data_IF_774652899729
#
_entry.id   IF_774652899729
#
_cell.length_a   1.000
_cell.length_b   1.000
_cell.length_c   1.000
_cell.angle_alpha   90.00
_cell.angle_beta   90.00
_cell.angle_gamma   90.00
#
_symmetry.space_group_name_H-M   'P 1'
#
loop_
_entity.id
_entity.type
_entity.pdbx_description
1 polymer ?
#
# COMPACT_ATOMS: atom_id res chain seq x y z
N UNK A 1 -1.08 1.38 -18.49
CA UNK A 1 -1.13 0.23 -17.18
C UNK A 1 -0.06 -0.92 -17.18
N UNK A 2 0.32 -1.18 -15.50
CA UNK A 2 1.09 -1.83 -15.43
C UNK A 2 0.57 -3.18 -14.75
N UNK A 3 0.80 -4.28 -15.30
CA UNK A 3 -0.28 -5.70 -15.30
C UNK A 3 1.23 -6.64 -14.18
N UNK A 4 0.69 -7.40 -13.67
CA UNK A 4 1.63 -8.58 -13.20
C UNK A 4 0.35 -9.95 -13.87
N UNK A 5 0.90 -10.48 -14.56
CA UNK A 5 0.08 -11.57 -15.12
C UNK A 5 0.99 -12.84 -14.97
N UNK A 6 0.31 -14.31 -15.07
CA UNK A 6 0.58 -15.50 -15.05
C UNK A 6 -0.38 -16.04 -16.02
N UNK A 7 0.66 -17.60 -16.40
CA UNK A 7 -0.15 -18.81 -17.12
C UNK A 7 0.06 -19.56 -16.36
N UNK A 8 -1.12 -20.39 -15.37
CA UNK A 8 -0.95 -21.81 -14.88
C UNK A 8 -2.04 -22.52 -15.11
N UNK A 9 -1.60 -24.15 -14.75
CA UNK A 9 -1.19 -25.47 -15.10
C UNK A 9 -1.67 -26.08 -14.29
N UNK A 10 -2.98 -26.55 -13.75
CA UNK A 10 -3.35 -27.64 -12.38
C UNK A 10 -1.92 -28.87 -13.10
N UNK A 11 -1.33 -29.00 -11.87
CA UNK A 11 -1.03 -30.41 -11.73
C UNK A 11 -1.57 -31.49 -11.17
N UNK A 12 -0.84 -32.71 -11.15
CA UNK A 12 -1.35 -33.68 -10.11
C UNK A 12 -0.31 -33.56 -8.35
N UNK A 13 -1.00 -34.20 -7.33
CA UNK A 13 0.30 -34.01 -6.77
C UNK A 13 0.04 -32.47 -5.29
N UNK A 14 0.60 -32.47 -4.54
CA UNK A 14 0.35 -31.15 -3.50
C UNK A 14 1.21 -30.35 -3.52
N UNK A 15 2.43 -29.89 -4.66
CA UNK A 15 2.97 -28.69 -4.84
C UNK A 15 2.90 -27.73 -5.94
N UNK A 16 3.10 -26.58 -5.33
CA UNK A 16 2.67 -25.88 -5.87
C UNK A 16 4.22 -25.08 -6.45
N UNK A 17 4.22 -24.82 -7.74
CA UNK A 17 5.43 -24.16 -8.64
C UNK A 17 5.75 -22.90 -8.86
N UNK A 18 6.20 -22.12 -9.03
CA UNK A 18 6.05 -20.54 -9.70
C UNK A 18 7.43 -20.41 -9.84
N UNK A 19 7.41 -20.06 -11.15
CA UNK A 19 8.35 -19.22 -12.13
C UNK A 19 8.17 -17.76 -12.48
N UNK A 20 8.67 -16.46 -11.37
CA UNK A 20 8.28 -15.34 -11.79
C UNK A 20 10.07 -15.24 -13.14
N UNK A 21 9.99 -14.10 -14.00
CA UNK A 21 10.79 -13.54 -14.34
C UNK A 21 12.12 -13.18 -13.42
N UNK A 22 12.99 -13.67 -13.62
CA UNK A 22 14.13 -12.44 -12.93
C UNK A 22 14.23 -12.73 -11.28
N UNK A 23 13.67 -14.40 -11.07
CA UNK A 23 13.45 -14.58 -9.58
C UNK A 23 13.55 -16.00 -9.75
N UNK A 24 14.40 -16.55 -8.29
CA UNK A 24 14.46 -18.08 -8.33
C UNK A 24 13.60 -18.58 -8.51
N UNK A 25 13.13 -20.05 -8.82
CA UNK A 25 11.84 -20.71 -9.06
C UNK A 25 11.52 -21.00 -7.37
N UNK A 26 10.03 -20.65 -7.20
CA UNK A 26 9.40 -21.26 -6.22
C UNK A 26 8.62 -22.47 -5.91
N UNK A 27 9.19 -23.46 -4.97
CA UNK A 27 8.38 -24.91 -5.07
C UNK A 27 8.14 -25.01 -3.24
N UNK A 28 7.00 -25.22 -3.03
CA UNK A 28 5.81 -24.93 -2.03
C UNK A 28 5.05 -26.52 -2.00
N UNK A 29 5.93 -27.48 -1.34
CA UNK A 29 4.82 -28.51 -0.73
C UNK A 29 3.72 -28.12 -0.18
N UNK A 30 2.31 -28.40 -0.19
CA UNK A 30 1.71 -27.66 -0.04
C UNK A 30 0.94 -28.54 2.10
N UNK A 31 1.94 -29.59 2.22
CA UNK A 31 1.68 -29.73 3.74
C UNK A 31 2.63 -29.25 4.54
N UNK A 32 3.53 -28.03 4.49
CA UNK A 32 4.47 -27.43 5.00
C UNK A 32 4.11 -25.59 4.82
N UNK A 33 2.75 -25.54 5.68
CA UNK A 33 2.37 -24.19 5.36
C UNK A 33 2.81 -22.98 6.60
N UNK A 34 3.51 -23.49 7.83
CA UNK A 34 3.94 -22.45 8.75
C UNK A 34 4.85 -21.55 8.49
N UNK A 35 5.00 -20.40 8.79
CA UNK A 35 6.18 -19.81 8.27
C UNK A 35 7.40 -19.99 8.62
N UNK A 36 8.61 -19.93 7.62
CA UNK A 36 9.77 -20.22 7.73
C UNK A 36 10.78 -18.95 8.07
N UNK A 37 11.29 -19.20 8.99
CA UNK A 37 12.38 -17.57 8.97
C UNK A 37 13.47 -17.83 8.21
N UNK A 38 14.17 -18.76 7.42
CA UNK A 38 14.90 -18.37 6.31
C UNK A 38 13.98 -18.38 5.16
N UNK A 39 13.18 -17.91 5.29
CA UNK A 39 12.69 -17.32 4.07
C UNK A 39 11.81 -16.12 3.73
N UNK A 40 11.98 -15.59 4.87
CA UNK A 40 11.25 -13.96 5.04
C UNK A 40 12.28 -12.96 4.35
N UNK A 41 11.59 -12.45 3.38
CA UNK A 41 11.83 -11.08 2.84
C UNK A 41 12.16 -12.24 1.20
N UNK A 42 11.26 -13.45 0.78
CA UNK A 42 11.60 -14.14 -0.34
C UNK A 42 10.62 -14.14 -0.83
N UNK A 43 10.31 -14.91 -2.38
CA UNK A 43 9.03 -14.87 -3.09
C UNK A 43 8.22 -16.17 -2.51
N UNK A 44 9.01 -17.07 -2.11
CA UNK A 44 8.80 -18.35 -1.62
C UNK A 44 7.87 -17.77 0.05
N UNK A 45 7.85 -16.94 0.98
CA UNK A 45 7.16 -16.45 2.03
C UNK A 45 5.71 -16.61 1.45
N UNK A 46 5.95 -15.40 0.41
CA UNK A 46 4.36 -14.60 -0.02
C UNK A 46 3.71 -15.87 -0.75
N UNK A 47 4.00 -17.08 -1.33
CA UNK A 47 3.51 -18.53 -2.01
C UNK A 47 2.69 -18.86 -0.94
N UNK A 48 3.72 -19.10 0.39
CA UNK A 48 3.54 -19.88 1.51
C UNK A 48 2.65 -19.20 2.25
N UNK A 49 2.67 -18.06 2.31
CA UNK A 49 1.42 -17.36 3.19
C UNK A 49 0.30 -17.03 2.67
N UNK A 50 0.40 -16.72 1.28
CA UNK A 50 -1.14 -17.00 0.47
C UNK A 50 -1.47 -18.23 0.47
N UNK A 51 -1.05 -19.17 0.35
CA UNK A 51 -1.07 -20.58 0.44
C UNK A 51 -2.13 -21.26 2.28
N UNK A 52 -1.45 -20.84 2.83
CA UNK A 52 -1.74 -20.58 4.26
C UNK A 52 -3.03 -19.62 4.99
N UNK A 53 -3.36 -18.57 4.04
CA UNK A 53 -4.38 -17.80 3.89
C UNK A 53 -5.85 -18.39 3.27
N UNK A 54 -5.41 -19.13 2.34
CA UNK A 54 -6.65 -19.57 2.00
C UNK A 54 -7.13 -20.92 2.49
N UNK A 55 -5.86 -21.71 3.52
CA UNK A 55 -6.12 -23.26 4.41
C UNK A 55 -7.07 -22.43 5.31
N UNK A 56 -6.64 -21.14 6.13
CA UNK A 56 -7.46 -20.76 7.17
C UNK A 56 -9.04 -20.39 6.92
N UNK A 57 -9.38 -20.30 5.42
CA UNK A 57 -10.75 -19.97 5.15
C UNK A 57 -11.18 -21.55 5.08
N UNK A 58 -10.93 -22.78 5.08
CA UNK A 58 -11.09 -23.83 4.90
C UNK A 58 -11.01 -24.02 3.04
N UNK A 59 -10.02 -23.13 2.16
CA UNK A 59 -10.15 -23.44 0.68
C UNK A 59 -8.79 -23.76 0.48
N UNK A 60 -8.43 -25.29 0.47
CA UNK A 60 -7.39 -25.86 0.23
C UNK A 60 -6.82 -25.71 -1.28
N UNK A 61 -5.33 -25.30 -1.35
CA UNK A 61 -4.75 -25.12 -2.54
C UNK A 61 -4.46 -26.87 -3.45
N UNK A 62 -4.70 -27.21 -4.50
CA UNK A 62 -3.95 -28.15 -5.23
C UNK A 62 -2.62 -28.29 -5.86
N UNK A 63 -1.85 -29.05 -6.26
CA UNK A 63 -0.61 -28.49 -7.17
C UNK A 63 -0.88 -27.49 -7.85
N UNK A 64 -0.18 -26.58 -8.67
CA UNK A 64 -0.37 -26.21 -9.85
C UNK A 64 0.99 -25.83 -10.17
N UNK A 65 1.79 -25.11 -11.44
CA UNK A 65 2.82 -24.37 -11.82
C UNK A 65 1.57 -23.04 -12.48
N UNK A 66 2.89 -22.24 -12.44
CA UNK A 66 2.73 -20.48 -12.26
C UNK A 66 3.84 -19.80 -13.69
N UNK A 67 3.65 -19.59 -14.29
CA UNK A 67 4.57 -18.54 -14.95
C UNK A 67 4.57 -17.32 -14.96
N UNK A 68 4.74 -16.53 -13.91
CA UNK A 68 4.32 -15.34 -14.14
C UNK A 68 5.46 -14.11 -14.72
N UNK A 69 4.92 -13.31 -15.60
CA UNK A 69 5.22 -11.89 -15.85
C UNK A 69 4.86 -10.47 -15.15
N UNK A 70 5.75 -9.76 -14.86
CA UNK A 70 5.50 -8.24 -13.90
C UNK A 70 5.98 -7.36 -15.24
N UNK A 71 5.37 -6.15 -15.50
CA UNK A 71 5.38 -4.78 -15.68
C UNK A 71 5.88 -3.82 -14.30
N UNK A 72 5.18 -4.28 -12.95
CA UNK A 72 5.51 -3.74 -12.07
C UNK A 72 7.47 -4.08 -11.62
N UNK A 73 8.02 -2.18 -11.53
CA UNK A 73 9.40 -3.05 -11.65
C UNK A 73 9.69 -3.01 -10.12
N UNK A 74 10.60 -4.03 -9.44
CA UNK A 74 10.68 -3.89 -8.23
C UNK A 74 11.38 -2.27 -7.63
N UNK A 75 11.09 -2.12 -6.49
CA UNK A 75 11.77 -1.13 -5.82
C UNK A 75 10.93 0.77 -6.61
N UNK A 76 10.60 0.22 -7.69
CA UNK A 76 9.98 1.97 -7.86
C UNK A 76 9.17 2.26 -7.09
N UNK A 77 8.61 1.98 -6.18
CA UNK A 77 7.25 2.05 -5.24
C UNK A 77 5.81 1.72 -5.83
N UNK A 78 6.14 0.97 -6.67
CA UNK A 78 4.87 0.61 -7.49
C UNK A 78 3.71 -0.68 -6.56
N UNK A 79 4.62 -1.01 -5.49
CA UNK A 79 4.34 -2.14 -4.88
C UNK A 79 4.05 -3.42 -5.30
N UNK A 80 5.26 -3.92 -5.72
CA UNK A 80 5.36 -5.52 -6.73
C UNK A 80 5.17 -6.27 -5.73
N UNK A 81 5.40 -6.54 -4.53
CA UNK A 81 4.83 -7.38 -3.52
C UNK A 81 3.33 -7.90 -3.73
N UNK A 82 2.50 -6.48 -3.48
CA UNK A 82 1.16 -6.44 -3.42
C UNK A 82 0.60 -7.04 -4.34
N UNK A 83 1.20 -6.51 -5.37
CA UNK A 83 0.83 -7.03 -7.23
C UNK A 83 1.37 -8.49 -7.27
N UNK A 84 2.29 -9.05 -7.02
CA UNK A 84 2.18 -10.93 -7.18
C UNK A 84 1.77 -11.24 -5.72
N UNK A 85 1.22 -11.01 -4.39
CA UNK A 85 0.30 -11.66 -3.66
C UNK A 85 -0.94 -11.47 -4.12
N UNK A 86 -1.90 -10.50 -4.66
CA UNK A 86 -2.93 -10.07 -5.20
C UNK A 86 -2.89 -11.61 -6.34
N UNK A 87 -1.58 -11.24 -7.06
CA UNK A 87 -2.09 -11.99 -8.45
C UNK A 87 -1.86 -13.59 -7.80
N UNK A 88 -1.57 -13.70 -7.05
CA UNK A 88 -1.57 -15.22 -6.16
C UNK A 88 -2.78 -15.38 -5.95
N UNK A 89 -3.59 -14.63 -4.81
CA UNK A 89 -4.96 -14.43 -4.22
C UNK A 89 -5.89 -14.74 -5.87
N UNK A 90 -5.67 -14.13 -6.89
CA UNK A 90 -6.67 -13.96 -7.47
C UNK A 90 -6.77 -15.87 -8.27
N UNK A 91 -5.33 -16.48 -8.16
CA UNK A 91 -4.90 -17.38 -9.06
C UNK A 91 -5.69 -18.56 -8.04
N UNK A 92 -5.66 -18.23 -6.89
CA UNK A 92 -6.21 -19.56 -5.52
C UNK A 92 -7.47 -19.11 -5.92
N UNK A 93 -8.23 -17.76 -5.78
CA UNK A 93 -9.96 -17.57 -5.98
C UNK A 93 -10.22 -18.45 -7.52
N UNK A 94 -9.81 -18.03 -8.45
CA UNK A 94 -10.21 -18.78 -9.93
C UNK A 94 -10.04 -20.45 -9.28
N UNK A 95 -9.23 -21.11 -8.81
CA UNK A 95 -9.05 -22.12 -9.17
C UNK A 95 -9.96 -23.44 -8.10
N UNK A 96 -9.51 -22.72 -6.65
CA UNK A 96 -9.93 -23.28 -5.40
C UNK A 96 -11.36 -22.86 -4.74
N UNK A 97 -11.90 -21.48 -5.00
CA UNK A 97 -12.97 -20.91 -4.60
C UNK A 97 -13.98 -20.55 -5.63
N UNK A 98 -13.82 -20.77 -7.02
CA UNK A 98 -15.15 -20.71 -8.05
C UNK A 98 -15.09 -19.33 -8.38
N UNK A 99 -13.91 -18.86 -8.14
CA UNK A 99 -13.90 -16.91 -8.15
C UNK A 99 -14.80 -15.79 -7.50
N UNK A 100 -14.99 -16.74 -6.24
CA UNK A 100 -16.09 -16.04 -5.13
C UNK A 100 -15.43 -15.03 -4.24
N UNK A 101 -14.42 -14.75 -3.97
CA UNK A 101 -13.17 -13.38 -3.21
C UNK A 101 -13.55 -12.95 -3.78
N UNK A 102 -13.79 -11.75 -2.78
CA UNK A 102 -13.80 -10.61 -3.40
C UNK A 102 -12.60 -9.74 -3.20
N UNK A 103 -12.29 -8.10 -4.38
CA UNK A 103 -11.29 -7.83 -4.60
C UNK A 103 -10.52 -7.12 -2.81
N UNK A 104 -11.80 -7.44 -1.81
CA UNK A 104 -11.01 -7.23 -0.48
C UNK A 104 -10.44 -8.14 0.36
N UNK A 105 -11.35 -9.21 0.18
CA UNK A 105 -10.81 -10.54 1.21
C UNK A 105 -9.14 -10.78 0.64
N UNK A 106 -9.16 -11.00 -0.95
CA UNK A 106 -7.61 -11.16 -1.58
C UNK A 106 -7.15 -9.86 -1.03
N UNK A 107 -7.19 -8.78 -1.04
CA UNK A 107 -5.95 -7.85 -0.11
C UNK A 107 -5.92 -8.06 1.35
N UNK A 108 -7.13 -8.32 2.24
CA UNK A 108 -6.53 -8.53 3.52
C UNK A 108 -5.58 -10.04 3.51
N UNK A 109 -6.09 -11.29 2.62
CA UNK A 109 -5.56 -12.33 2.39
C UNK A 109 -4.01 -11.81 2.41
N UNK A 110 -4.06 -11.34 1.59
CA UNK A 110 -2.34 -10.96 0.48
C UNK A 110 -1.27 -9.57 1.86
N UNK A 111 -2.06 -8.89 2.40
CA UNK A 111 -1.45 -8.25 3.29
C UNK A 111 -0.98 -9.15 4.92
N UNK A 112 -1.88 -10.17 5.20
CA UNK A 112 -1.72 -11.34 6.08
C UNK A 112 -0.64 -11.86 5.97
N UNK A 113 -0.47 -12.25 4.39
CA UNK A 113 0.87 -12.82 4.06
C UNK A 113 1.97 -12.64 4.17
N UNK A 114 1.64 -10.65 4.11
CA UNK A 114 3.23 -10.06 4.06
C UNK A 114 3.53 -9.67 5.12
N UNK A 115 2.51 -9.50 6.22
CA UNK A 115 3.28 -9.50 7.64
C UNK A 115 3.61 -10.21 8.39
N UNK A 116 3.28 -11.15 7.97
CA UNK A 116 3.34 -12.43 8.91
C UNK A 116 4.45 -13.57 8.32
N UNK A 117 4.52 -13.82 7.39
CA UNK A 117 5.71 -14.34 6.08
C UNK A 117 6.71 -13.95 5.62
N UNK A 118 6.18 -12.90 4.95
CA UNK A 118 7.39 -12.38 4.62
C UNK A 118 7.83 -11.52 5.50
N UNK A 119 7.54 -10.71 6.68
CA UNK A 119 7.96 -10.18 7.85
C UNK A 119 7.87 -8.31 7.60
N UNK A 120 7.34 -8.46 6.79
CA UNK A 120 7.46 -6.78 6.25
C UNK A 120 6.04 -6.34 6.78
N UNK A 121 6.07 -5.51 8.16
CA UNK A 121 4.61 -4.72 8.40
C UNK A 121 4.59 -3.55 7.17
N UNK A 122 2.80 -3.56 6.63
CA UNK A 122 2.20 -3.19 5.76
C UNK A 122 1.16 -2.90 6.01
N UNK A 123 0.77 -1.68 5.55
CA UNK A 123 -0.45 -0.91 5.75
C UNK A 123 -1.30 -2.24 4.36
N UNK A 124 -2.97 -2.76 4.30
CA UNK A 124 -3.64 -2.80 3.60
C UNK A 124 -4.01 -2.41 1.89
N UNK A 125 -3.27 -0.11 1.83
CA UNK A 125 -3.59 0.06 1.15
C UNK A 125 -3.26 -0.85 -0.65
N UNK A 126 -1.77 -1.02 -0.75
CA UNK A 126 -1.41 -1.44 -1.93
C UNK A 126 -2.08 -2.56 -2.55
N UNK A 127 -2.39 -3.67 -1.59
CA UNK A 127 -3.05 -4.81 -2.08
C UNK A 127 -4.40 -4.25 -2.26
N UNK A 128 -5.33 -3.37 -1.76
CA UNK A 128 -6.59 -3.03 -1.99
C UNK A 128 -6.73 -2.28 -3.75
N UNK A 129 -5.75 -1.65 -4.08
CA UNK A 129 -5.50 -1.19 -5.05
C UNK A 129 -5.09 -1.96 -5.89
N UNK A 130 -4.21 -2.74 -6.05
CA UNK A 130 -3.95 -3.69 -6.34
C UNK A 130 -4.61 -4.94 -6.65
N UNK A 131 -5.72 -5.16 -6.17
CA UNK A 131 -6.88 -6.00 -6.45
C UNK A 131 -8.47 -5.68 -7.41
N UNK A 132 -8.32 -4.22 -6.43
CA UNK A 132 -9.50 -3.28 -7.06
C UNK A 132 -9.46 -3.09 -8.55
N UNK A 133 -7.73 -2.01 -8.86
CA UNK A 133 -7.44 -1.85 -10.31
C UNK A 133 -8.60 0.07 -10.56
N UNK A 134 -7.62 0.45 -10.82
CA UNK A 134 -7.92 1.59 -11.64
C UNK A 134 -8.28 2.76 -10.46
N UNK A 135 -8.85 3.47 -10.59
CA UNK A 135 -9.09 5.10 -9.75
C UNK A 135 -9.97 4.54 -8.45
N UNK A 136 -9.54 4.00 -7.08
CA UNK A 136 -10.21 3.87 -5.72
C UNK A 136 -10.37 4.58 -4.84
N UNK A 137 -11.18 5.05 -4.13
CA UNK A 137 -11.42 5.21 -2.89
C UNK A 137 -11.08 4.76 -1.32
N UNK A 138 -10.34 4.60 -0.56
CA UNK A 138 -10.45 3.92 0.30
C UNK A 138 -10.47 4.68 1.61
N UNK A 139 -11.37 4.24 2.60
CA UNK A 139 -11.41 4.91 4.17
C UNK A 139 -11.27 3.73 4.69
N UNK A 140 -10.18 4.12 5.48
CA UNK A 140 -10.08 2.60 6.46
C UNK A 140 -10.28 3.53 7.93
N UNK A 141 -11.32 4.08 7.86
CA UNK A 141 -12.22 4.71 9.41
C UNK A 141 -12.37 2.62 10.43
N UNK A 142 -12.55 2.12 9.73
CA UNK A 142 -12.83 0.48 10.46
C UNK A 142 -11.54 -0.49 9.94
N UNK A 143 -10.45 -0.39 10.41
CA UNK A 143 -9.39 -1.27 9.56
C UNK A 143 -9.71 -2.73 9.14
N UNK A 144 -11.11 -3.12 10.26
CA UNK A 144 -11.10 -4.26 9.65
C UNK A 144 -12.22 -4.68 8.35
N UNK A 145 -12.85 -3.50 8.35
CA UNK A 145 -13.97 -3.59 7.14
C UNK A 145 -13.65 -1.86 6.93
N UNK A 146 -12.87 -2.23 5.42
CA UNK A 146 -12.28 -0.59 4.87
C UNK A 146 -13.44 -0.43 4.07
N UNK A 147 -14.26 0.63 3.94
CA UNK A 147 -14.84 1.22 2.65
C UNK A 147 -14.06 1.34 1.90
N UNK A 148 -14.40 0.66 0.39
CA UNK A 148 -13.39 0.74 -0.76
C UNK A 148 -14.69 0.84 -2.60
N UNK A 149 -14.17 1.77 -2.48
CA UNK A 149 -15.24 2.05 -3.83
C UNK A 149 -14.28 2.18 -4.98
N UNK A 150 -14.88 2.01 -6.17
CA UNK A 150 -14.06 2.35 -7.59
C UNK A 150 -14.50 3.71 -7.90
N UNK A 151 -13.61 4.52 -8.69
CA UNK A 151 -14.26 5.78 -9.05
C UNK A 151 -14.35 5.59 -10.53
N UNK A 152 -15.32 5.89 -11.45
CA UNK A 152 -15.49 6.22 -12.71
C UNK A 152 -14.90 6.72 -13.32
N UNK A 153 -14.13 7.59 -13.25
CA UNK A 153 -13.51 9.06 -13.72
C UNK A 153 -12.19 8.37 -14.49
N UNK A 154 -11.65 9.54 -15.57
CA UNK A 154 -10.83 9.57 -16.57
C UNK A 154 -9.57 11.18 -15.93
N UNK A 155 -8.50 11.08 -16.66
CA UNK A 155 -7.73 12.37 -16.73
C UNK A 155 -7.39 12.18 -18.10
N UNK A 156 -8.59 12.97 -19.18
CA UNK A 156 -8.59 13.07 -20.48
C UNK A 156 -7.55 13.93 -20.45
N UNK A 157 -6.72 13.97 -21.67
CA UNK A 157 -5.25 14.73 -21.81
C UNK A 157 -3.79 15.21 -20.95
N UNK A 158 -4.21 13.90 -19.54
CA UNK A 158 -3.13 14.03 -19.22
C UNK A 158 -2.27 12.59 -18.92
N UNK A 159 -0.84 12.28 -19.06
CA UNK A 159 -0.75 11.07 -18.56
C UNK A 159 0.07 11.07 -17.08
N UNK A 160 -0.08 10.12 -16.69
CA UNK A 160 1.27 9.93 -15.07
C UNK A 160 2.22 9.48 -15.35
N UNK A 161 3.14 10.00 -15.26
CA UNK A 161 4.61 9.92 -15.01
C UNK A 161 4.83 9.38 -13.89
N UNK A 162 6.31 8.45 -13.67
CA UNK A 162 6.89 8.27 -12.38
C UNK A 162 8.05 8.63 -12.73
N UNK A 163 9.13 9.41 -12.20
CA UNK A 163 10.16 9.81 -12.16
C UNK A 163 11.05 8.94 -10.89
N UNK A 164 11.42 8.52 -11.37
CA UNK A 164 12.68 7.94 -10.76
C UNK A 164 13.76 8.53 -10.03
N UNK A 165 13.98 8.95 -8.64
CA UNK A 165 14.48 9.73 -8.04
C UNK A 165 16.13 9.49 -7.84
N UNK A 166 16.31 8.33 -8.41
CA UNK A 166 17.54 7.34 -7.59
C UNK A 166 17.91 7.11 -5.98
N UNK A 167 16.75 7.33 -5.45
CA UNK A 167 17.06 7.13 -3.79
C UNK A 167 16.42 5.33 -3.67
N UNK A 168 17.28 4.95 -2.84
CA UNK A 168 16.75 3.47 -1.91
C UNK A 168 16.46 3.79 -1.13
N UNK A 169 15.60 3.00 -0.61
CA UNK A 169 14.31 2.80 0.36
C UNK A 169 14.42 1.71 1.47
N UNK A 170 16.01 0.67 1.39
CA UNK A 170 16.07 -0.15 1.95
C UNK A 170 15.99 -0.01 3.33
N UNK A 171 17.12 1.16 3.98
CA UNK A 171 17.22 1.59 5.14
C UNK A 171 16.17 1.92 5.80
N UNK A 172 15.32 2.57 5.40
CA UNK A 172 13.96 3.33 5.46
C UNK A 172 13.09 3.18 6.10
N UNK A 173 13.15 1.66 6.88
CA UNK A 173 12.16 1.21 7.75
C UNK A 173 11.67 1.61 8.90
N UNK A 174 12.69 1.85 9.45
CA UNK A 174 12.61 2.81 10.70
C UNK A 174 11.72 4.05 10.57
N UNK A 175 12.11 5.04 9.82
CA UNK A 175 11.23 6.10 9.44
C UNK A 175 9.96 5.64 9.05
N UNK A 176 9.37 4.43 7.83
CA UNK A 176 8.19 4.45 8.13
C UNK A 176 7.73 4.38 9.38
N UNK A 177 8.02 3.01 10.23
CA UNK A 177 7.27 2.73 11.44
C UNK A 177 6.99 3.80 12.36
N UNK A 178 7.98 5.21 12.01
CA UNK A 178 7.64 6.24 12.86
C UNK A 178 6.41 6.72 12.69
N UNK A 179 5.84 6.81 11.39
CA UNK A 179 4.64 7.43 11.18
C UNK A 179 3.79 6.61 12.15
N UNK A 180 3.13 5.80 11.75
CA UNK A 180 2.05 5.33 12.23
C UNK A 180 2.49 5.24 14.05
N UNK A 181 3.52 4.98 14.27
CA UNK A 181 4.14 4.82 16.27
C UNK A 181 3.44 6.35 16.17
N UNK A 182 4.04 7.61 15.61
CA UNK A 182 3.48 8.96 16.07
C UNK A 182 1.91 8.78 16.14
N UNK A 183 1.27 8.70 15.04
CA UNK A 183 -0.29 8.52 15.10
C UNK A 183 -0.86 7.88 15.72
N UNK A 184 -0.63 6.49 16.13
CA UNK A 184 -1.02 5.96 17.76
C UNK A 184 -0.90 6.57 18.64
N UNK A 185 0.25 7.22 19.30
CA UNK A 185 0.63 8.29 20.17
C UNK A 185 -0.83 9.53 20.32
N UNK A 186 -1.09 9.63 19.61
CA UNK A 186 -2.30 10.51 19.44
C UNK A 186 -3.52 9.79 19.94
N UNK A 187 -3.54 8.63 18.82
CA UNK A 187 -4.55 8.56 19.23
C UNK A 187 -5.15 7.15 20.62
N UNK A 188 -4.12 6.92 21.18
CA UNK A 188 -4.07 6.75 22.37
C UNK A 188 -4.79 7.77 23.35
N UNK A 189 -5.22 8.58 23.48
CA UNK A 189 -5.45 9.79 24.02
C UNK A 189 -6.91 10.31 23.80
N UNK A 190 -7.10 9.56 22.64
CA UNK A 190 -8.61 10.13 22.58
C UNK A 190 -9.49 8.40 22.64
N UNK A 191 -8.43 7.46 22.75
CA UNK A 191 -9.03 6.05 22.82
C UNK A 191 -9.56 5.47 21.75
N UNK A 192 -8.91 6.05 20.51
CA UNK A 192 -9.17 5.21 19.36
C UNK A 192 -8.21 4.89 18.76
N UNK A 193 -8.73 3.45 17.80
CA UNK A 193 -7.63 2.71 17.43
C UNK A 193 -7.09 3.36 16.14
N UNK A 194 -7.45 4.41 15.06
CA UNK A 194 -6.46 5.15 14.21
C UNK A 194 -7.10 6.58 14.04
N UNK A 195 -6.49 7.57 13.21
CA UNK A 195 -6.92 8.75 13.67
C UNK A 195 -7.95 9.50 12.76
N UNK A 196 -8.49 8.55 12.19
CA UNK A 196 -10.06 8.73 11.34
C UNK A 196 -11.22 8.55 12.54
N UNK A 197 -10.85 7.78 13.35
CA UNK A 197 -12.21 8.17 14.88
C UNK A 197 -11.80 9.07 15.70
N UNK A 198 -10.76 9.80 15.58
CA UNK A 198 -10.84 11.19 16.74
C UNK A 198 -11.96 12.03 16.01
N UNK A 199 -12.22 12.85 17.12
CA UNK A 199 -12.73 14.41 16.89
C UNK A 199 -11.61 14.97 16.51
N UNK A 200 -11.82 15.72 15.13
CA UNK A 200 -10.69 16.95 15.04
C UNK A 200 -10.64 18.21 16.22
N UNK A 201 -11.93 18.60 16.42
CA UNK A 201 -12.48 19.80 17.73
C UNK A 201 -11.76 19.31 18.47
N UNK A 202 -11.78 18.11 19.31
CA UNK A 202 -11.59 17.78 20.67
C UNK A 202 -10.01 17.72 20.40
N UNK A 203 -9.01 16.79 19.06
CA UNK A 203 -7.73 17.49 19.42
C UNK A 203 -7.45 18.61 19.26
N UNK A 204 -7.85 19.83 18.62
CA UNK A 204 -7.34 20.88 18.86
C UNK A 204 -7.66 21.60 20.35
N UNK A 205 -8.69 21.58 21.06
CA UNK A 205 -9.14 21.46 22.32
C UNK A 205 -8.50 21.49 23.07
N UNK A 206 -7.60 20.01 22.82
CA UNK A 206 -6.44 18.97 23.87
C UNK A 206 -5.22 19.55 23.20
N UNK A 207 -4.89 20.32 22.19
CA UNK A 207 -3.59 20.28 21.58
C UNK A 207 -2.53 20.69 22.43
N UNK A 208 -2.10 21.68 23.58
CA UNK A 208 -1.47 21.57 24.76
C UNK A 208 -0.85 20.38 25.49
N UNK A 209 -1.91 19.88 25.84
CA UNK A 209 -1.97 18.24 26.23
C UNK A 209 -1.83 17.57 25.33
N UNK A 210 -1.89 17.38 24.00
CA UNK A 210 -1.50 15.90 23.18
C UNK A 210 -0.11 16.61 22.49
N UNK A 211 0.55 17.76 22.32
CA UNK A 211 1.93 17.93 22.22
C UNK A 211 2.72 17.77 23.55
N UNK A 212 2.33 17.83 24.88
CA UNK A 212 3.05 17.61 25.70
C UNK A 212 3.46 16.05 25.97
N UNK A 213 2.21 15.47 25.57
CA UNK A 213 1.96 13.91 25.53
C UNK A 213 2.34 13.10 24.68
N UNK A 214 2.21 13.59 23.50
CA UNK A 214 2.87 12.84 21.88
C UNK A 214 3.84 13.42 21.60
N UNK A 215 4.34 15.24 21.74
CA UNK A 215 4.76 15.64 20.61
C UNK A 215 4.74 15.94 19.19
N UNK A 216 5.49 17.11 19.57
CA UNK A 216 5.56 18.41 18.53
C UNK A 216 5.35 17.44 17.02
N UNK A 217 6.12 16.40 16.71
CA UNK A 217 6.12 15.52 15.25
C UNK A 217 5.02 14.79 15.08
N UNK A 218 4.09 14.34 16.19
CA UNK A 218 2.72 13.40 16.47
C UNK A 218 1.58 14.84 15.73
N UNK A 219 1.77 15.54 16.43
CA UNK A 219 1.15 16.59 16.03
C UNK A 219 0.57 17.00 14.76
N UNK A 220 2.23 17.84 14.46
CA UNK A 220 2.36 18.05 12.67
C UNK A 220 1.97 16.64 11.72
N UNK A 221 1.97 15.89 11.99
CA UNK A 221 1.46 14.08 11.48
C UNK A 221 -0.47 14.16 11.35
N UNK A 222 -0.32 14.42 13.00
CA UNK A 222 -1.95 14.21 12.92
C UNK A 222 -2.81 15.53 12.03
N UNK A 223 -2.20 16.35 12.01
CA UNK A 223 -2.56 17.29 11.25
C UNK A 223 -2.88 17.21 10.09
N UNK A 224 -1.46 16.75 9.34
CA UNK A 224 -1.73 16.30 7.76
C UNK A 224 -2.23 15.44 7.91
N UNK A 225 -2.96 14.08 9.05
CA UNK A 225 -4.20 13.22 8.24
C UNK A 225 -5.19 13.44 8.11
N UNK A 226 -5.32 14.63 9.43
CA UNK A 226 -6.88 15.32 9.49
C UNK A 226 -7.51 16.28 8.07
N UNK A 227 -5.83 17.31 7.61
CA UNK A 227 -6.03 17.94 6.45
C UNK A 227 -6.13 16.86 5.03
N UNK A 228 -5.64 15.75 5.43
CA UNK A 228 -5.58 14.82 4.11
C UNK A 228 -7.08 14.13 3.76
N UNK A 229 -7.59 13.33 5.06
CA UNK A 229 -8.98 13.21 4.90
C UNK A 229 -9.79 14.03 4.19
N UNK A 230 -9.40 15.29 4.28
CA UNK A 230 -10.52 16.55 4.03
C UNK A 230 -10.33 16.47 2.10
N UNK A 231 -8.59 16.72 1.94
CA UNK A 231 -8.53 16.71 0.26
C UNK A 231 -8.78 15.53 -0.54
N UNK A 232 -9.16 14.37 0.51
CA UNK A 232 -9.43 13.11 -0.93
C UNK A 232 -10.72 13.33 -0.59
N UNK A 233 -11.75 13.42 -0.21
CA UNK A 233 -13.20 13.43 -0.08
C UNK A 233 -13.38 14.83 -1.22
N UNK A 234 -12.61 15.91 -1.08
CA UNK A 234 -12.74 16.92 -2.59
C UNK A 234 -11.83 16.48 -3.58
N UNK A 235 -10.92 15.60 -3.67
CA UNK A 235 -10.13 15.06 -4.67
C UNK A 235 -11.51 13.82 -5.61
N UNK A 236 -12.05 13.33 -4.64
CA UNK A 236 -12.74 12.48 -5.02
C UNK A 236 -14.21 13.68 -6.15
N UNK A 237 -14.45 14.14 -5.41
CA UNK A 237 -15.50 15.52 -5.82
C UNK A 237 -15.09 15.98 -7.47
N UNK A 238 -13.62 16.42 -7.16
CA UNK A 238 -13.42 16.94 -8.60
C UNK A 238 -13.06 15.72 -9.32
N UNK A 239 -12.87 14.51 -9.29
CA UNK A 239 -12.90 13.61 -10.30
C UNK A 239 -14.18 13.11 -10.83
N UNK A 240 -15.21 13.17 -9.75
CA UNK A 240 -16.30 13.04 -10.10
C UNK A 240 -17.23 13.74 -11.16
N UNK A 241 -17.04 15.64 -10.69
CA UNK A 241 -17.64 16.48 -11.75
C UNK A 241 -16.51 16.88 -12.71
N UNK A 242 -15.70 16.14 -13.08
CA UNK A 242 -14.32 16.15 -13.72
C UNK A 242 -13.70 17.19 -13.80
N UNK A 243 -13.81 17.81 -12.95
CA UNK A 243 -12.49 19.44 -12.69
C UNK A 243 -11.51 18.56 -12.34
N UNK A 244 -10.47 18.24 -13.45
CA UNK A 244 -8.97 17.69 -13.74
C UNK A 244 -8.53 19.08 -12.78
N UNK A 245 -8.58 20.61 -13.25
CA UNK A 245 -7.66 21.43 -12.86
C UNK A 245 -7.74 21.36 -10.79
N UNK A 246 -9.05 21.12 -10.46
CA UNK A 246 -9.19 21.07 -8.93
C UNK A 246 -8.51 20.01 -8.57
N UNK A 247 -8.67 18.47 -9.47
CA UNK A 247 -7.98 17.51 -8.56
C UNK A 247 -6.50 17.79 -8.48
N UNK A 248 -5.69 18.11 -10.04
CA UNK A 248 -4.59 18.28 -9.98
C UNK A 248 -4.12 19.68 -8.43
N UNK A 249 -4.84 20.65 -8.27
CA UNK A 249 -4.30 21.73 -6.98
C UNK A 249 -4.33 20.72 -5.75
N UNK A 250 -5.26 19.87 -5.66
CA UNK A 250 -5.27 18.97 -4.08
C UNK A 250 -4.81 18.13 -4.30
N UNK A 251 -3.84 17.26 -5.55
CA UNK A 251 -2.39 16.64 -5.34
C UNK A 251 -1.63 17.26 -5.26
N UNK A 252 -1.22 19.00 -5.38
CA UNK A 252 0.14 19.67 -5.33
C UNK A 252 -0.03 19.98 -3.59
N UNK A 253 -1.06 20.25 -3.32
CA UNK A 253 -1.26 20.49 -2.18
C UNK A 253 -1.32 19.51 -0.55
N UNK A 254 -1.32 18.00 -1.52
CA UNK A 254 -1.35 16.97 -0.64
C UNK A 254 0.68 16.90 -0.86
N UNK A 255 1.09 16.70 -1.43
CA UNK A 255 2.65 16.85 -1.83
C UNK A 255 3.36 17.78 -0.88
N UNK A 256 2.58 19.04 -0.88
CA UNK A 256 2.85 20.42 0.24
C UNK A 256 2.71 20.02 1.48
N UNK A 257 1.80 19.84 1.99
CA UNK A 257 1.28 18.57 3.61
C UNK A 257 1.84 17.14 3.83
N UNK A 258 2.87 16.33 2.85
CA UNK A 258 3.44 15.69 3.33
C UNK A 258 4.75 16.20 3.51
N UNK A 259 5.26 16.96 2.71
CA UNK A 259 6.95 17.87 2.98
C UNK A 259 6.96 18.54 4.40
N UNK A 260 5.73 19.74 4.88
CA UNK A 260 5.46 20.26 5.65
C UNK A 260 5.01 19.66 6.93
N UNK A 261 3.89 19.11 7.31
CA UNK A 261 3.21 18.25 8.50
C UNK A 261 3.72 16.51 8.03
N UNK A 262 3.69 16.16 7.68
CA UNK A 262 4.40 14.62 7.43
C UNK A 262 5.33 14.58 7.75
N UNK A 263 6.90 15.07 7.44
CA UNK A 263 8.01 15.09 7.25
C UNK A 263 8.44 14.21 6.60
N UNK A 264 7.93 13.58 5.92
CA UNK A 264 8.16 12.48 4.94
C UNK A 264 9.31 12.54 3.48
N UNK A 265 9.65 13.76 2.94
CA UNK A 265 9.92 13.76 2.13
C UNK A 265 11.97 13.22 1.86
N UNK A 266 12.78 13.94 3.36
CA UNK A 266 13.67 13.37 3.48
C UNK A 266 13.79 12.51 4.80
N UNK A 267 15.32 11.93 4.61
CA UNK A 267 15.47 11.04 6.00
C UNK A 267 15.96 12.13 7.51
N UNK A 268 15.07 11.69 8.28
CA UNK A 268 15.02 12.33 9.66
C UNK A 268 17.28 12.59 9.73
N UNK A 269 18.02 13.77 9.70
CA UNK A 269 19.20 13.72 10.23
C UNK A 269 19.73 13.73 8.79
N UNK A 270 19.20 13.33 7.62
CA UNK A 270 20.13 13.28 5.94
C UNK A 270 20.32 14.68 5.39
N UNK A 271 21.58 15.43 5.90
CA UNK A 271 21.67 16.52 5.22
C UNK A 271 22.62 16.58 4.01
N UNK A 272 22.89 15.20 3.82
CA UNK A 272 23.56 14.92 2.46
C UNK A 272 22.56 14.38 1.26
N UNK A 273 21.45 13.66 2.07
CA UNK A 273 21.11 12.74 0.96
C UNK A 273 19.56 12.76 0.71
N UNK A 274 19.15 13.77 -0.11
CA UNK A 274 17.77 14.55 -0.11
C UNK A 274 16.99 13.92 -1.51
N UNK A 275 17.48 12.89 -2.38
CA UNK A 275 17.24 12.71 -3.87
C UNK A 275 16.08 12.61 -4.32
N UNK A 276 15.00 12.68 -3.25
CA UNK A 276 13.53 12.79 -3.52
C UNK A 276 12.85 14.33 -3.43
N UNK A 277 13.68 15.13 -2.36
CA UNK A 277 13.45 16.68 -2.43
C UNK A 277 13.76 17.14 -3.14
N UNK A 278 15.09 16.78 -4.19
CA UNK A 278 15.81 17.43 -5.19
C UNK A 278 15.01 17.06 -6.19
N UNK A 279 14.42 16.02 -6.39
CA UNK A 279 13.91 15.51 -7.70
C UNK A 279 12.47 16.42 -7.67
N UNK A 280 11.79 16.67 -6.61
CA UNK A 280 10.55 17.28 -6.29
C UNK A 280 10.71 18.70 -6.54
N UNK A 281 11.52 19.32 -6.24
CA UNK A 281 12.03 20.82 -6.65
C UNK A 281 12.17 20.98 -7.93
N UNK A 282 12.78 19.99 -8.70
CA UNK A 282 13.45 20.09 -10.13
C UNK A 282 11.93 20.22 -11.02
N UNK A 283 11.19 19.15 -10.52
CA UNK A 283 9.60 18.53 -10.99
C UNK A 283 9.01 19.92 -10.78
N UNK A 284 8.93 20.70 -9.77
CA UNK A 284 7.97 21.52 -9.66
C UNK A 284 8.45 22.67 -10.45
N UNK A 285 9.82 23.15 -10.78
CA UNK A 285 10.37 24.21 -11.31
C UNK A 285 10.52 24.03 -13.13
N UNK A 286 10.47 22.81 -13.74
CA UNK A 286 10.27 22.52 -14.95
C UNK A 286 8.69 22.62 -15.36
N UNK A 287 7.91 22.54 -14.37
CA UNK A 287 6.54 22.04 -14.73
C UNK A 287 5.53 23.51 -14.58
N UNK A 288 6.98 24.08 -14.06
CA UNK A 288 5.68 25.72 -13.90
C UNK A 288 5.19 26.42 -14.94
N UNK A 289 3.91 26.20 -14.88
CA UNK A 289 3.14 27.14 -16.17
C UNK A 289 2.68 26.14 -16.85
N UNK A 290 2.62 24.49 -17.40
CA UNK A 290 2.51 23.98 -17.80
C UNK A 290 1.49 22.47 -17.36
N UNK A 291 0.64 22.93 -15.99
CA UNK A 291 -0.27 22.27 -15.17
C UNK A 291 -0.62 22.81 -13.67
#
# INVERSE_FOLDING_TARGET
DRTTRARVRLTRGPVVRVFSRGYDPVTLPLDQLSPREGERNTSAALVRGMAAAFARRGILWQGFDAWVESDVLPGSGLSSSAAFEVLLGRIGSALFAGGSLTPVEIAQMAQWAENVYFGKPCGLMDQLASSTGGLVFMDFRDPAAPEVRRLNAALPGYALCIVDSGADHADLTAQYAAIPRDLKAVCRLFDAEVLRQVDEDAFYRRLPEVRRLAGDRAVLRAIHVFDENRRVLAQVRALESGDVPGFLSLINASGASSWEYLQNIAPAGAAKHQALAVTLALCRRMLRGQG
#
